data_IF_855103625271
#
_entry.id   IF_855103625271
#
_cell.length_a   1.000
_cell.length_b   1.000
_cell.length_c   1.000
_cell.angle_alpha   90.00
_cell.angle_beta   90.00
_cell.angle_gamma   90.00
#
_symmetry.space_group_name_H-M   'P 1'
#
loop_
_entity.id
_entity.type
_entity.pdbx_description
1 polymer ?
#
# COMPACT_ATOMS: atom_id res chain seq x y z
N UNK A 1 40.75 18.89 14.28
CA UNK A 1 41.16 17.12 14.17
C UNK A 1 39.67 17.06 13.30
N UNK A 2 39.84 17.28 11.86
CA UNK A 2 38.97 16.27 10.82
C UNK A 2 38.67 15.12 11.39
N UNK A 3 37.06 14.83 11.93
CA UNK A 3 37.12 13.58 11.90
C UNK A 3 37.03 12.78 10.29
N UNK A 4 37.28 11.75 10.04
CA UNK A 4 37.64 11.25 8.99
C UNK A 4 35.82 10.75 8.75
N UNK A 5 35.10 11.26 7.48
CA UNK A 5 33.81 10.91 6.52
C UNK A 5 34.17 8.98 6.54
N UNK A 6 34.36 8.07 7.06
CA UNK A 6 34.16 6.92 7.05
C UNK A 6 32.84 6.41 5.74
N UNK A 7 33.31 6.26 4.51
CA UNK A 7 31.85 5.99 3.36
C UNK A 7 32.08 4.66 4.22
N UNK A 8 31.74 3.94 4.80
CA UNK A 8 31.42 2.76 5.17
C UNK A 8 30.10 2.48 4.27
N UNK A 9 30.38 1.57 2.81
CA UNK A 9 29.34 0.79 1.70
C UNK A 9 28.62 -0.05 2.87
N UNK A 10 27.44 0.69 3.40
CA UNK A 10 26.46 -0.55 3.80
C UNK A 10 25.51 -0.55 2.19
N UNK A 11 25.93 -1.85 2.19
CA UNK A 11 24.79 -2.73 1.14
C UNK A 11 23.31 -2.24 0.95
N UNK A 12 22.89 -2.30 2.37
CA UNK A 12 21.39 -1.79 2.36
C UNK A 12 21.04 -0.66 1.88
N UNK A 13 21.81 0.41 1.46
CA UNK A 13 21.81 1.68 0.92
C UNK A 13 21.32 2.25 -0.06
N UNK A 14 22.27 0.69 -1.09
CA UNK A 14 21.96 0.82 -2.41
C UNK A 14 20.30 -0.07 -2.82
N UNK A 15 19.76 -0.74 -1.89
CA UNK A 15 18.76 -1.10 -2.45
C UNK A 15 17.54 -0.09 -1.96
N UNK A 16 17.71 0.76 -1.31
CA UNK A 16 16.84 1.94 -0.71
C UNK A 16 17.15 2.76 -1.32
N UNK A 17 17.98 3.67 -2.37
CA UNK A 17 18.22 4.81 -3.12
C UNK A 17 17.03 4.72 -4.19
N UNK A 18 16.68 5.93 -4.57
CA UNK A 18 15.64 6.16 -5.57
C UNK A 18 16.18 5.57 -6.64
N UNK A 19 17.16 5.53 -7.03
CA UNK A 19 17.39 4.99 -8.58
C UNK A 19 17.25 3.60 -8.90
N UNK A 20 17.45 2.60 -7.33
CA UNK A 20 16.55 1.48 -7.22
C UNK A 20 15.61 1.15 -7.40
N UNK A 21 14.71 2.03 -6.94
CA UNK A 21 13.35 2.08 -6.94
C UNK A 21 12.83 2.40 -8.09
N UNK A 22 13.08 3.68 -8.93
CA UNK A 22 12.83 3.84 -10.49
C UNK A 22 13.04 2.66 -11.19
N UNK A 23 14.39 2.12 -11.03
CA UNK A 23 14.86 0.85 -11.80
C UNK A 23 14.13 -0.15 -11.88
N UNK A 24 13.26 -0.58 -10.56
CA UNK A 24 12.42 -1.83 -10.28
C UNK A 24 10.80 -1.56 -10.81
N UNK A 25 10.21 -0.04 -11.16
CA UNK A 25 8.90 -0.08 -11.73
C UNK A 25 8.39 -0.92 -12.99
N UNK A 26 9.44 -1.38 -13.66
CA UNK A 26 8.92 -2.89 -14.76
C UNK A 26 9.42 -3.80 -14.63
N UNK A 27 9.84 -4.25 -13.17
CA UNK A 27 10.65 -5.75 -13.17
C UNK A 27 9.69 -7.03 -13.12
N UNK A 28 8.08 -6.84 -13.58
CA UNK A 28 7.25 -7.46 -13.65
C UNK A 28 7.22 -8.39 -12.26
N UNK A 29 7.31 -7.87 -11.28
CA UNK A 29 7.28 -8.60 -10.00
C UNK A 29 5.96 -7.99 -9.71
N UNK A 30 4.33 -8.37 -8.40
CA UNK A 30 3.82 -7.68 -7.76
C UNK A 30 4.83 -6.71 -6.48
N UNK A 31 4.28 -5.24 -6.41
CA UNK A 31 4.81 -4.58 -5.89
C UNK A 31 3.70 -4.40 -4.36
N UNK A 32 4.09 -4.66 -3.84
CA UNK A 32 3.59 -4.13 -2.11
C UNK A 32 4.48 -3.62 -1.46
N UNK A 33 3.86 -2.32 -1.04
CA UNK A 33 3.84 -1.21 -0.08
C UNK A 33 3.65 -1.90 1.12
N UNK A 34 4.59 -1.81 2.64
CA UNK A 34 4.43 -2.21 3.52
C UNK A 34 4.59 -1.32 4.70
N UNK A 35 3.52 -0.52 4.66
CA UNK A 35 3.49 0.52 6.13
C UNK A 35 3.30 0.03 7.35
N UNK A 36 4.14 0.56 8.27
CA UNK A 36 3.45 0.09 10.14
C UNK A 36 3.79 1.65 10.39
N UNK A 37 2.88 2.01 11.48
CA UNK A 37 2.69 3.20 12.31
C UNK A 37 2.54 3.18 13.57
N UNK A 38 2.77 4.01 14.30
CA UNK A 38 2.85 3.77 16.25
C UNK A 38 1.87 3.32 16.52
N UNK A 39 2.08 1.88 16.98
CA UNK A 39 1.49 0.99 17.41
C UNK A 39 2.32 0.21 18.11
N UNK A 40 1.81 -0.92 19.28
CA UNK A 40 2.70 -2.42 19.36
C UNK A 40 2.44 -3.38 18.34
N UNK A 41 1.13 -3.31 17.78
CA UNK A 41 1.08 -4.56 16.85
C UNK A 41 2.20 -4.32 15.83
N UNK A 42 2.94 -3.37 15.58
CA UNK A 42 4.05 -3.08 14.43
C UNK A 42 5.11 -4.77 14.72
N UNK A 43 4.81 -4.95 16.00
CA UNK A 43 5.60 -6.21 16.42
C UNK A 43 5.25 -7.34 15.38
N UNK A 44 4.19 -7.42 14.75
CA UNK A 44 3.87 -8.31 13.75
C UNK A 44 4.24 -8.02 12.22
N UNK A 45 5.05 -7.33 11.89
CA UNK A 45 5.37 -6.92 10.84
C UNK A 45 6.54 -8.18 10.43
N UNK A 46 7.71 -8.77 10.94
CA UNK A 46 8.32 -9.71 11.04
C UNK A 46 7.40 -11.11 9.93
N UNK A 47 6.45 -10.93 11.21
CA UNK A 47 5.38 -12.46 10.55
C UNK A 47 4.42 -12.26 9.49
N UNK A 48 4.53 -11.17 9.05
CA UNK A 48 3.69 -10.75 8.18
C UNK A 48 4.15 -11.02 7.29
N UNK A 49 5.57 -10.38 6.64
CA UNK A 49 6.51 -10.65 5.60
C UNK A 49 7.09 -11.34 5.76
N UNK A 50 7.54 -12.59 6.59
CA UNK A 50 7.81 -14.34 6.77
C UNK A 50 6.58 -14.82 6.04
N UNK A 51 5.62 -14.17 6.24
CA UNK A 51 4.22 -15.19 5.33
C UNK A 51 4.41 -15.55 3.91
N UNK A 52 5.11 -14.45 3.08
CA UNK A 52 5.28 -14.39 1.76
C UNK A 52 6.59 -14.97 1.13
N UNK A 53 7.50 -16.34 1.89
CA UNK A 53 7.97 -16.73 1.49
C UNK A 53 8.35 -17.92 0.42
N UNK A 54 6.95 -18.15 0.81
CA UNK A 54 6.32 -19.30 -0.53
C UNK A 54 6.21 -18.83 -1.78
N UNK A 55 5.79 -17.34 -1.91
CA UNK A 55 6.17 -16.98 -3.45
C UNK A 55 7.86 -16.53 -3.86
N UNK A 56 8.10 -16.61 -5.12
CA UNK A 56 9.75 -16.62 -5.33
C UNK A 56 9.45 -15.20 -5.42
N UNK A 57 11.05 -14.60 -4.89
CA UNK A 57 11.66 -13.28 -6.24
C UNK A 57 11.10 -12.98 -7.09
N UNK A 58 10.64 -13.38 -7.91
CA UNK A 58 10.95 -13.09 -9.20
C UNK A 58 8.99 -12.70 -9.37
N UNK A 59 8.13 -13.06 -7.96
CA UNK A 59 6.82 -12.59 -8.36
C UNK A 59 6.62 -11.76 -7.51
N UNK A 60 7.62 -11.16 -6.45
CA UNK A 60 6.56 -10.18 -5.19
C UNK A 60 7.90 -9.58 -5.17
N UNK A 61 7.74 -8.39 -4.89
CA UNK A 61 8.73 -7.35 -4.04
C UNK A 61 8.23 -6.65 -2.95
N UNK A 62 8.40 -6.30 -2.16
CA UNK A 62 8.02 -5.72 -0.46
C UNK A 62 9.06 -4.90 -0.09
N UNK A 63 8.49 -3.29 -0.34
CA UNK A 63 9.39 -2.60 0.18
C UNK A 63 8.45 -1.61 1.56
N UNK A 64 8.93 -1.50 2.60
CA UNK A 64 9.07 -0.91 4.27
C UNK A 64 8.61 0.35 4.04
N UNK A 65 7.71 1.36 4.42
CA UNK A 65 7.77 2.40 5.37
C UNK A 65 7.31 2.33 6.75
N UNK A 66 8.22 2.79 7.37
CA UNK A 66 8.44 2.76 9.10
C UNK A 66 7.82 4.42 9.57
N UNK A 67 7.26 4.82 10.45
CA UNK A 67 6.78 6.26 11.16
C UNK A 67 8.09 6.29 12.03
N UNK A 68 8.38 7.24 12.42
CA UNK A 68 9.39 7.30 14.00
C UNK A 68 8.62 6.98 14.86
N UNK A 69 7.52 6.54 15.43
CA UNK A 69 7.10 6.18 16.16
C UNK A 69 6.91 4.42 15.96
N UNK A 70 6.45 3.80 15.13
CA UNK A 70 6.71 2.47 14.39
C UNK A 70 8.15 2.08 14.92
N UNK A 71 8.65 2.46 14.19
CA UNK A 71 10.36 1.95 14.19
C UNK A 71 10.74 2.31 15.83
N UNK A 72 10.35 2.74 16.91
CA UNK A 72 10.57 2.19 17.62
C UNK A 72 10.05 1.27 18.70
N UNK A 73 9.27 -0.02 17.81
CA UNK A 73 8.81 -1.25 18.76
C UNK A 73 9.61 -2.23 17.56
N UNK A 74 10.58 -1.76 17.04
CA UNK A 74 11.57 -2.82 15.65
C UNK A 74 13.15 -2.24 16.24
N UNK A 75 13.83 -1.99 17.38
CA UNK A 75 15.14 -1.82 18.04
C UNK A 75 15.85 -3.14 18.49
N UNK A 76 15.89 -4.26 18.07
CA UNK A 76 16.38 -5.55 18.55
C UNK A 76 16.11 -5.70 19.92
N UNK A 77 14.97 -5.55 20.59
CA UNK A 77 14.39 -6.34 21.83
C UNK A 77 14.32 -7.00 21.70
N UNK A 78 14.22 -8.10 21.59
CA UNK A 78 13.39 -9.18 21.47
C UNK A 78 13.43 -10.14 20.04
N UNK A 79 13.04 -11.24 19.93
CA UNK A 79 13.05 -11.83 18.84
C UNK A 79 11.76 -12.09 18.26
N UNK A 80 10.83 -10.74 18.53
CA UNK A 80 9.41 -10.45 17.95
C UNK A 80 10.17 -9.21 17.32
N UNK A 81 11.05 -8.36 17.66
CA UNK A 81 10.81 -7.27 17.42
C UNK A 81 12.77 -6.46 16.89
N UNK A 82 13.12 -7.32 15.74
CA UNK A 82 13.92 -7.34 15.36
C UNK A 82 14.91 -5.59 14.84
N UNK A 83 15.70 -5.54 14.65
CA UNK A 83 16.23 -3.58 14.27
C UNK A 83 15.40 -3.55 13.02
N UNK A 84 15.55 -2.34 12.58
CA UNK A 84 14.90 -1.71 11.56
C UNK A 84 15.77 -2.82 9.67
N UNK A 85 17.12 -2.92 10.31
CA UNK A 85 18.30 -3.34 9.35
C UNK A 85 17.86 -4.68 9.11
N UNK A 86 17.35 -5.44 10.52
CA UNK A 86 17.06 -6.85 10.21
C UNK A 86 16.05 -7.75 9.11
N UNK A 87 14.67 -6.47 8.93
CA UNK A 87 14.04 -6.26 7.69
C UNK A 87 14.30 -6.75 6.69
N UNK A 88 15.39 -6.41 6.36
CA UNK A 88 15.98 -6.83 5.27
C UNK A 88 16.44 -8.11 4.25
N UNK A 89 16.80 -9.30 5.95
CA UNK A 89 17.00 -10.51 5.82
C UNK A 89 15.75 -11.42 5.70
N UNK A 90 14.53 -11.21 5.75
CA UNK A 90 13.18 -11.44 5.50
C UNK A 90 12.80 -11.36 4.03
N UNK A 91 12.31 -12.57 3.49
CA UNK A 91 11.54 -12.95 2.24
C UNK A 91 10.95 -11.81 1.92
N UNK A 92 11.40 -11.67 0.16
CA UNK A 92 11.19 -10.97 -0.61
C UNK A 92 11.16 -8.93 -0.06
N UNK A 93 11.76 -8.60 0.79
CA UNK A 93 12.18 -7.20 1.10
C UNK A 93 13.07 -6.80 0.65
N UNK A 94 12.89 -5.66 -0.54
CA UNK A 94 13.65 -4.89 -1.60
C UNK A 94 14.39 -3.66 -0.49
N UNK A 95 13.19 -3.01 -0.02
CA UNK A 95 14.23 -1.72 0.80
C UNK A 95 13.31 -1.58 1.98
N UNK A 96 13.75 -0.85 2.51
CA UNK A 96 13.34 -0.19 3.83
C UNK A 96 13.52 1.78 4.41
N UNK A 97 11.97 2.15 4.11
CA UNK A 97 12.30 3.53 4.46
C UNK A 97 11.88 3.88 5.71
N UNK A 98 12.21 5.33 6.14
CA UNK A 98 11.61 6.27 7.11
C UNK A 98 11.80 7.65 7.06
N UNK A 99 11.13 8.73 7.53
CA UNK A 99 11.36 9.96 6.90
C UNK A 99 12.78 10.71 6.29
N UNK A 100 13.54 10.42 7.51
CA UNK A 100 14.55 10.95 7.21
C UNK A 100 15.69 9.90 5.40
N UNK A 101 15.12 9.16 4.97
CA UNK A 101 15.36 8.69 3.65
C UNK A 101 14.71 10.00 2.49
N UNK A 102 13.85 10.58 2.85
CA UNK A 102 13.18 11.27 2.09
C UNK A 102 14.03 12.48 1.64
N UNK A 103 14.44 13.00 2.66
CA UNK A 103 15.31 14.03 2.28
C UNK A 103 16.72 13.85 2.10
N UNK A 104 17.64 12.61 2.67
CA UNK A 104 18.83 12.14 2.70
C UNK A 104 20.27 13.13 1.26
N UNK A 105 19.03 12.81 0.17
CA UNK A 105 19.69 13.52 -0.55
C UNK A 105 18.91 14.97 -1.00
N UNK A 106 19.98 16.22 -0.75
CA UNK A 106 19.13 17.31 -1.24
C UNK A 106 18.35 17.30 -2.66
N UNK A 107 17.12 17.70 -2.46
CA UNK A 107 16.37 17.90 -4.00
C UNK A 107 16.93 18.80 -4.86
N UNK A 108 17.14 18.34 -6.09
CA UNK A 108 17.61 19.46 -7.01
C UNK A 108 16.32 18.81 -8.34
N UNK A 109 16.43 20.33 -9.37
CA UNK A 109 15.11 20.49 -10.06
C UNK A 109 15.72 19.13 -11.23
N UNK A 110 14.29 18.07 -11.58
CA UNK A 110 14.49 17.23 -12.19
C UNK A 110 14.83 15.84 -12.03
N UNK A 111 15.13 15.83 -9.68
CA UNK A 111 15.32 15.08 -9.20
C UNK A 111 14.26 14.33 -9.10
N UNK A 112 13.89 12.50 -8.82
CA UNK A 112 12.63 12.45 -8.65
C UNK A 112 12.64 12.66 -6.51
N UNK A 113 11.52 12.22 -6.48
CA UNK A 113 11.14 12.33 -5.17
C UNK A 113 10.54 11.37 -4.53
N UNK A 114 10.78 10.78 -3.11
CA UNK A 114 10.73 9.47 -2.80
C UNK A 114 9.22 9.33 -2.86
N UNK A 115 8.75 9.73 -2.03
CA UNK A 115 7.54 9.45 -1.80
C UNK A 115 6.56 9.41 -3.05
N UNK A 116 6.83 10.18 -4.05
CA UNK A 116 6.17 10.21 -5.54
C UNK A 116 6.75 8.78 -6.21
N UNK A 117 7.79 8.63 -5.87
CA UNK A 117 8.57 6.91 -6.74
C UNK A 117 7.97 6.00 -6.37
N UNK A 118 7.51 6.15 -4.96
CA UNK A 118 6.92 5.09 -3.89
C UNK A 118 5.15 4.72 -4.23
N UNK A 119 4.71 5.66 -4.81
CA UNK A 119 3.33 5.58 -4.87
C UNK A 119 3.18 4.67 -6.41
N UNK A 120 4.25 5.22 -7.37
CA UNK A 120 4.20 4.96 -8.70
C UNK A 120 4.96 3.54 -8.95
N UNK A 121 5.65 3.14 -8.06
CA UNK A 121 5.81 1.67 -8.11
C UNK A 121 5.06 1.04 -7.10
N UNK A 122 4.46 1.16 -6.08
CA UNK A 122 3.16 0.16 -5.29
C UNK A 122 2.31 -0.06 -6.08
N UNK A 123 1.62 -1.60 -6.66
CA UNK A 123 0.53 -2.06 -6.71
C UNK A 123 -0.26 -1.95 -5.71
N UNK A 124 0.12 -2.17 -4.30
CA UNK A 124 -0.90 -2.12 -2.83
C UNK A 124 0.04 -1.23 -2.26
N UNK A 125 -0.68 -0.56 -1.49
CA UNK A 125 -0.29 0.29 -0.06
C UNK A 125 -1.07 -0.60 1.37
N UNK A 126 -0.37 -1.17 1.97
CA UNK A 126 -0.88 -1.41 3.41
C UNK A 126 -0.35 -0.75 4.44
N UNK A 127 -1.25 -0.19 5.44
CA UNK A 127 -0.73 0.19 6.54
C UNK A 127 -1.50 -0.61 7.99
N UNK A 128 -0.35 -1.74 8.28
CA UNK A 128 -0.54 -2.55 9.10
C UNK A 128 0.21 -2.45 10.55
N UNK A 129 0.50 -1.64 11.57
CA UNK A 129 -0.68 -0.79 11.45
C UNK A 129 -0.82 0.16 11.84
N UNK A 130 -2.30 0.55 11.56
CA UNK A 130 -2.67 1.97 11.16
C UNK A 130 -3.03 2.58 12.78
N UNK A 131 -2.47 3.38 13.71
CA UNK A 131 -1.92 4.24 14.91
C UNK A 131 -3.41 4.99 14.39
N UNK A 132 -4.18 5.07 15.51
CA UNK A 132 -4.92 6.62 15.84
C UNK A 132 -4.43 8.43 15.38
N UNK A 133 -3.30 8.24 15.71
CA UNK A 133 -2.49 9.55 15.07
C UNK A 133 -2.62 9.63 13.45
N UNK A 134 -1.98 8.24 13.10
CA UNK A 134 -1.75 8.55 11.23
C UNK A 134 -2.82 8.21 10.53
N UNK A 135 -3.76 7.64 11.32
CA UNK A 135 -5.49 7.60 10.75
C UNK A 135 -6.03 9.23 10.78
N UNK A 136 -5.69 9.75 11.85
CA UNK A 136 -6.00 11.33 12.01
C UNK A 136 -5.64 12.02 11.00
N UNK A 137 -3.95 11.97 10.64
CA UNK A 137 -3.31 13.07 9.95
C UNK A 137 -4.20 12.65 7.90
N UNK A 138 -4.03 10.70 8.04
CA UNK A 138 -5.00 10.55 6.50
C UNK A 138 -6.00 11.38 6.37
N UNK A 139 -7.05 11.02 7.14
CA UNK A 139 -8.28 12.06 7.03
C UNK A 139 -8.42 13.36 7.00
N UNK A 140 -7.44 14.27 7.93
CA UNK A 140 -7.08 15.39 7.96
C UNK A 140 -6.68 16.22 6.83
N UNK A 141 -6.07 15.20 6.21
CA UNK A 141 -5.07 15.59 4.76
C UNK A 141 -4.14 16.05 5.20
N UNK A 142 -3.31 15.44 6.23
CA UNK A 142 -1.45 16.12 6.46
C UNK A 142 -1.00 14.90 5.75
N UNK A 143 0.21 15.60 5.11
CA UNK A 143 1.54 15.09 4.59
C UNK A 143 2.54 15.94 4.83
N UNK A 144 2.75 15.27 6.39
CA UNK A 144 3.97 16.27 6.67
C UNK A 144 5.13 14.76 7.60
N UNK A 145 5.08 13.17 6.98
CA UNK A 145 5.79 12.43 7.08
C UNK A 145 5.57 11.60 5.54
N UNK A 146 7.05 10.82 5.28
CA UNK A 146 7.10 9.96 3.93
C UNK A 146 5.41 9.11 4.28
N UNK A 147 5.34 8.14 4.54
CA UNK A 147 3.86 7.69 4.99
C UNK A 147 2.58 8.36 4.76
N UNK A 148 2.47 9.49 5.17
CA UNK A 148 1.18 10.32 4.97
C UNK A 148 1.57 10.61 3.60
N UNK A 149 2.85 11.51 3.13
CA UNK A 149 2.85 11.98 1.79
C UNK A 149 2.32 10.52 0.44
N UNK A 150 2.78 9.72 0.54
CA UNK A 150 2.91 8.59 0.06
C UNK A 150 0.84 8.32 -0.27
N UNK A 151 0.31 8.88 1.13
CA UNK A 151 -1.21 8.35 1.26
C UNK A 151 -1.59 9.51 -0.21
N UNK A 152 -1.23 10.80 0.84
CA UNK A 152 -2.27 11.98 0.56
C UNK A 152 -1.75 11.89 -1.15
N UNK A 153 -0.44 11.59 -1.87
CA UNK A 153 -0.01 11.67 -3.29
C UNK A 153 -0.92 10.40 -3.53
N UNK A 154 -1.42 9.41 -3.27
CA UNK A 154 -2.02 8.12 -3.80
C UNK A 154 -2.71 8.63 -5.24
N UNK A 155 -2.59 7.75 -6.01
CA UNK A 155 -3.26 7.65 -7.40
C UNK A 155 -4.15 6.38 -7.62
N UNK A 156 -5.46 6.28 -7.00
CA UNK A 156 -5.76 4.69 -7.51
C UNK A 156 -6.26 4.04 -8.76
N UNK A 157 -5.62 5.61 -9.75
CA UNK A 157 -6.71 5.29 -10.95
C UNK A 157 -5.79 5.32 -11.80
N UNK A 158 -4.26 5.90 -11.26
CA UNK A 158 -2.82 6.04 -12.14
C UNK A 158 -2.96 6.67 -13.47
N UNK A 159 -3.77 7.75 -13.63
CA UNK A 159 -4.11 8.73 -14.44
C UNK A 159 -3.07 9.67 -14.59
N UNK A 160 -2.14 10.06 -13.22
CA UNK A 160 -1.22 11.09 -13.53
C UNK A 160 -0.16 10.65 -13.79
N UNK A 161 0.03 9.38 -13.89
CA UNK A 161 1.35 9.07 -14.41
C UNK A 161 1.43 8.84 -16.10
N UNK A 162 0.31 8.64 -16.75
CA UNK A 162 -0.10 7.67 -18.32
C UNK A 162 1.12 8.96 -18.68
N UNK A 163 1.48 8.21 -20.16
CA UNK A 163 2.56 8.94 -21.12
C UNK A 163 1.79 10.12 -21.70
N UNK A 164 1.97 11.78 -21.09
CA UNK A 164 1.23 12.53 -21.81
C UNK A 164 1.63 11.95 -23.33
N UNK A 165 0.26 11.85 -24.19
CA UNK A 165 0.03 11.97 -25.42
C UNK A 165 1.18 13.26 -26.33
N UNK A 166 1.32 12.56 -27.68
CA UNK A 166 2.25 13.57 -27.73
C UNK A 166 1.39 15.16 -28.27
N UNK A 167 2.23 15.73 -27.58
CA UNK A 167 2.24 17.27 -27.04
C UNK A 167 1.78 17.93 -28.49
N UNK A 168 0.55 18.47 -28.94
CA UNK A 168 0.60 19.36 -29.91
C UNK A 168 1.55 20.39 -29.94
N UNK A 169 2.61 20.49 -29.95
CA UNK A 169 3.30 22.44 -29.99
C UNK A 169 4.30 21.89 -30.68
N UNK A 170 3.09 21.57 -32.56
CA UNK A 170 4.40 21.88 -33.78
C UNK A 170 4.41 22.99 -34.37
N UNK A 171 5.14 23.55 -33.74
CA UNK A 171 6.08 24.57 -35.00
C UNK A 171 7.20 23.96 -35.86
N UNK A 172 6.84 24.05 -36.79
CA UNK A 172 7.36 23.37 -38.26
C UNK A 172 8.75 23.06 -38.12
N UNK A 173 9.45 22.04 -38.71
CA UNK A 173 9.73 22.35 -40.35
C UNK A 173 11.26 20.46 -39.96
N UNK A 174 10.63 20.01 -40.49
CA UNK A 174 12.07 18.48 -40.88
C UNK A 174 11.38 17.37 -41.06
N UNK A 175 11.58 17.22 -42.70
CA UNK A 175 11.03 16.14 -43.05
C UNK A 175 12.39 14.92 -42.51
N UNK A 176 11.68 13.57 -42.33
CA UNK A 176 12.78 12.14 -42.59
C UNK A 176 11.45 11.16 -42.11
N UNK A 177 10.83 10.41 -42.80
CA UNK A 177 10.27 9.21 -43.12
C UNK A 177 10.91 8.20 -42.26
N UNK A 178 11.15 7.74 -41.11
CA UNK A 178 11.27 6.64 -40.22
C UNK A 178 9.92 5.74 -40.29
N UNK A 179 9.47 4.25 -40.64
CA UNK A 179 8.51 3.62 -40.35
C UNK A 179 8.87 2.72 -39.29
N UNK A 180 8.32 2.83 -38.63
CA UNK A 180 8.45 2.16 -37.29
C UNK A 180 8.03 0.60 -37.22
N UNK A 181 9.23 -0.41 -37.39
CA UNK A 181 8.93 -2.01 -36.84
C UNK A 181 8.33 -2.05 -35.85
N UNK A 182 7.14 -2.84 -35.66
CA UNK A 182 6.34 -2.60 -34.31
C UNK A 182 7.33 -3.98 -33.63
N UNK A 183 7.97 -3.96 -32.32
CA UNK A 183 8.27 -4.73 -31.08
C UNK A 183 6.56 -4.95 -30.55
N UNK A 184 6.10 -5.60 -31.11
CA UNK A 184 4.53 -6.00 -30.26
C UNK A 184 5.14 -7.21 -29.29
N UNK A 185 5.64 -7.00 -27.69
CA UNK A 185 5.56 -8.29 -26.92
C UNK A 185 5.84 -7.63 -25.85
N UNK A 186 6.64 -6.66 -24.92
CA UNK A 186 6.47 -6.00 -23.60
C UNK A 186 5.68 -4.84 -23.20
N UNK A 187 5.34 -4.07 -24.37
CA UNK A 187 4.16 -3.05 -23.90
C UNK A 187 2.64 -3.37 -23.40
N UNK A 188 2.02 -4.84 -24.06
CA UNK A 188 1.13 -4.91 -23.88
C UNK A 188 1.12 -5.92 -22.22
N UNK A 189 1.85 -6.24 -21.10
CA UNK A 189 1.49 -6.48 -19.79
C UNK A 189 1.91 -5.26 -19.36
N UNK A 190 2.72 -4.62 -19.41
CA UNK A 190 3.46 -2.92 -18.68
C UNK A 190 1.92 -2.41 -18.90
N UNK A 191 1.09 -2.38 -20.14
CA UNK A 191 0.06 -1.45 -20.55
C UNK A 191 -1.21 -2.04 -19.57
N UNK A 192 -1.49 -3.15 -19.25
CA UNK A 192 -2.16 -4.06 -18.84
C UNK A 192 -2.16 -3.73 -17.22
N UNK A 193 -1.07 -3.82 -16.62
CA UNK A 193 -0.70 -3.67 -15.24
C UNK A 193 -1.25 -2.29 -14.41
N UNK A 194 -1.06 -1.12 -15.96
CA UNK A 194 -1.07 0.25 -15.40
C UNK A 194 -2.93 0.42 -15.28
N UNK A 195 -3.86 -0.21 -15.92
CA UNK A 195 -5.10 0.03 -15.76
C UNK A 195 -5.80 -0.51 -14.34
N UNK A 196 -4.78 -1.72 -13.85
CA UNK A 196 -5.76 -2.41 -12.58
C UNK A 196 -5.36 -1.26 -11.28
N UNK A 197 -6.92 -1.11 -11.15
CA UNK A 197 -7.18 0.03 -9.48
C UNK A 197 -6.22 -0.18 -8.37
N UNK A 198 -5.52 0.40 -7.95
CA UNK A 198 -4.24 0.80 -6.63
C UNK A 198 -5.21 0.85 -5.97
N UNK A 199 -5.12 0.13 -4.32
CA UNK A 199 -5.98 0.03 -3.22
C UNK A 199 -4.72 0.45 -2.23
N UNK A 200 -5.61 1.33 -1.11
CA UNK A 200 -4.88 1.26 0.17
C UNK A 200 -5.19 0.75 0.76
N UNK A 201 -5.16 -0.86 1.72
CA UNK A 201 -5.73 -1.27 2.73
C UNK A 201 -4.81 -0.72 4.28
N UNK A 202 -5.79 -0.98 5.12
CA UNK A 202 -5.45 -0.75 6.21
C UNK A 202 -6.06 -1.15 7.53
N UNK A 203 -5.05 -1.41 8.74
CA UNK A 203 -5.36 -2.09 9.40
C UNK A 203 -5.31 -1.76 10.58
N UNK A 204 -6.57 -0.58 11.34
CA UNK A 204 -6.01 -0.03 12.53
C UNK A 204 -6.14 -0.63 13.97
N UNK A 205 -5.21 -0.21 14.65
CA UNK A 205 -4.65 -0.93 15.98
C UNK A 205 -3.84 0.25 17.03
N UNK A 206 -5.18 0.16 17.84
CA UNK A 206 -4.77 1.44 19.32
C UNK A 206 -5.97 0.93 20.43
N UNK A 207 -5.73 1.15 21.62
CA UNK A 207 -6.14 0.72 22.79
C UNK A 207 -7.42 0.81 22.69
N UNK A 208 -8.81 0.37 23.36
CA UNK A 208 -10.11 0.35 23.30
C UNK A 208 -10.48 1.55 23.46
N UNK A 209 -9.98 2.63 24.49
CA UNK A 209 -10.77 4.12 24.87
C UNK A 209 -10.14 4.67 23.62
N UNK A 210 -8.88 4.57 22.76
CA UNK A 210 -8.99 5.23 21.17
C UNK A 210 -10.21 4.98 20.03
N UNK A 211 -9.86 3.35 20.40
CA UNK A 211 -11.27 2.80 19.24
C UNK A 211 -12.63 3.43 19.37
N UNK A 212 -13.30 3.64 20.63
CA UNK A 212 -14.14 4.11 20.97
C UNK A 212 -14.37 5.25 21.22
N UNK A 213 -13.35 6.02 20.80
CA UNK A 213 -13.29 7.25 20.47
C UNK A 213 -14.71 7.97 19.41
N UNK A 214 -15.42 9.14 19.74
CA UNK A 214 -16.13 9.30 18.73
C UNK A 214 -15.67 9.94 17.38
N UNK A 215 -14.28 10.52 18.04
CA UNK A 215 -13.80 11.15 16.47
C UNK A 215 -13.08 10.26 15.80
N UNK A 216 -12.66 8.76 15.79
CA UNK A 216 -12.50 7.58 15.73
C UNK A 216 -13.27 7.09 14.37
N UNK A 217 -14.48 7.04 15.25
CA UNK A 217 -15.56 6.49 14.00
C UNK A 217 -15.79 7.53 12.98
N UNK A 218 -16.06 8.60 13.38
CA UNK A 218 -15.91 9.64 12.15
C UNK A 218 -14.87 9.93 11.43
N UNK A 219 -13.84 9.19 11.56
CA UNK A 219 -12.07 9.50 10.55
C UNK A 219 -12.37 8.11 9.20
N UNK A 220 -12.97 6.82 10.63
CA UNK A 220 -13.31 5.62 9.82
C UNK A 220 -14.60 5.87 9.31
N UNK A 221 -15.73 6.90 8.89
CA UNK A 221 -16.36 6.57 8.01
C UNK A 221 -16.24 7.30 6.89
N UNK A 222 -14.98 8.61 7.03
CA UNK A 222 -14.78 8.88 6.08
C UNK A 222 -13.79 8.08 4.72
N UNK A 223 -13.12 7.18 5.67
CA UNK A 223 -12.27 6.03 5.25
C UNK A 223 -13.18 5.09 4.46
N UNK A 224 -14.12 4.88 4.78
CA UNK A 224 -15.15 3.67 4.06
C UNK A 224 -16.29 4.32 3.33
N UNK A 225 -16.80 4.99 3.79
CA UNK A 225 -18.12 5.61 3.05
C UNK A 225 -17.65 6.64 1.79
N UNK A 226 -16.40 7.72 2.14
CA UNK A 226 -16.34 8.37 0.93
C UNK A 226 -15.19 7.79 0.53
N UNK A 227 -14.52 7.08 0.69
CA UNK A 227 -13.17 6.75 0.16
C UNK A 227 -13.34 4.97 -0.82
N UNK A 228 -14.18 4.05 0.82
CA UNK A 228 -14.06 3.02 0.57
C UNK A 228 -14.39 2.28 -0.51
N UNK A 229 -13.70 0.95 -0.81
CA UNK A 229 -14.42 -0.36 -1.79
C UNK A 229 -15.57 -0.65 -1.20
N UNK A 230 -17.06 0.17 -2.28
CA UNK A 230 -18.39 -0.36 -1.95
C UNK A 230 -18.34 -2.13 -1.82
N UNK A 231 -18.88 -2.72 -1.15
CA UNK A 231 -19.21 -4.27 -0.75
C UNK A 231 -20.64 -4.28 -1.30
N UNK A 232 -20.83 -5.45 -2.48
CA UNK A 232 -22.10 -5.27 -2.87
C UNK A 232 -23.00 -5.94 -1.61
N UNK A 233 -24.01 -4.70 -1.43
CA UNK A 233 -24.87 -5.25 -0.21
C UNK A 233 -25.57 -6.61 -0.81
N UNK A 234 -25.53 -7.76 -0.18
CA UNK A 234 -26.16 -8.81 0.10
C UNK A 234 -27.27 -8.02 0.23
N UNK A 235 -28.36 -8.91 -1.40
CA UNK A 235 -29.97 -8.46 -1.96
C UNK A 235 -30.78 -8.58 -0.25
N UNK A 236 -31.50 -7.25 0.43
CA UNK A 236 -32.15 -7.43 1.47
C UNK A 236 -33.64 -8.30 1.27
N UNK A 237 -33.27 -9.52 1.77
CA UNK A 237 -34.86 -10.34 1.65
C UNK A 237 -35.58 -9.40 3.18
N UNK A 238 -36.16 -8.92 1.98
CA UNK A 238 -37.31 -8.08 3.18
C UNK A 238 -38.55 -9.16 2.21
N UNK A 239 -39.26 -10.11 3.40
CA UNK A 239 -40.25 -10.95 2.97
C UNK A 239 -41.59 -10.00 2.75
N UNK A 240 -41.79 -10.01 1.00
CA UNK A 240 -42.99 -9.23 1.05
C UNK A 240 -44.19 -10.59 1.20
N UNK A 241 -45.04 -11.10 1.76
CA UNK A 241 -46.03 -11.91 1.80
C UNK A 241 -46.95 -11.25 0.81
N UNK A 242 -46.69 -11.57 -0.71
CA UNK A 242 -47.58 -11.80 -1.42
C UNK A 242 -47.47 -12.65 -2.55
N UNK A 243 -48.86 -13.65 -2.55
CA UNK A 243 -48.81 -14.63 -3.36
C UNK A 243 -48.28 -15.49 -4.87
N UNK A 244 -47.89 -16.08 -4.82
CA UNK A 244 -47.14 -16.53 -5.59
C UNK A 244 -47.50 -16.81 -6.95
N UNK A 245 -46.49 -16.16 -7.67
CA UNK A 245 -46.72 -15.27 -9.21
C UNK A 245 -45.37 -17.02 -9.88
N UNK A 246 -45.67 -17.20 -10.65
CA UNK A 246 -44.98 -18.15 -11.49
C UNK A 246 -43.75 -17.72 -11.92
N UNK A 247 -42.46 -18.52 -11.65
CA UNK A 247 -41.24 -17.72 -12.44
C UNK A 247 -40.99 -18.11 -13.75
N UNK A 248 -40.84 -17.11 -14.49
CA UNK A 248 -40.52 -17.29 -15.92
C UNK A 248 -38.96 -17.47 -15.88
N UNK A 249 -38.48 -18.40 -16.78
CA UNK A 249 -37.08 -18.46 -16.58
C UNK A 249 -35.89 -17.04 -17.45
N UNK A 250 -35.28 -16.52 -16.01
CA UNK A 250 -34.57 -15.01 -16.30
C UNK A 250 -33.06 -15.65 -17.02
N UNK A 251 -33.22 -15.19 -18.34
CA UNK A 251 -31.38 -15.51 -18.59
C UNK A 251 -30.17 -15.09 -17.49
N UNK A 252 -29.00 -16.08 -17.58
CA UNK A 252 -28.31 -15.78 -16.31
C UNK A 252 -27.45 -14.43 -16.59
N UNK A 253 -27.94 -13.34 -16.29
CA UNK A 253 -26.98 -12.06 -16.23
C UNK A 253 -25.91 -12.15 -15.62
N UNK A 254 -24.46 -12.25 -16.56
CA UNK A 254 -23.58 -12.46 -16.25
C UNK A 254 -23.47 -11.12 -15.39
N UNK A 255 -22.39 -11.44 -14.09
CA UNK A 255 -22.11 -10.34 -13.30
C UNK A 255 -20.85 -9.48 -13.54
N UNK A 256 -21.46 -8.66 -13.76
CA UNK A 256 -20.25 -7.71 -14.53
C UNK A 256 -20.10 -6.75 -12.85
N UNK A 257 -18.65 -7.51 -13.04
CA UNK A 257 -17.90 -6.89 -11.70
C UNK A 257 -17.07 -5.68 -11.47
N UNK A 258 -17.99 -4.65 -10.97
CA UNK A 258 -17.63 -3.65 -10.55
C UNK A 258 -17.72 -3.46 -9.24
N UNK A 259 -16.47 -4.18 -8.69
CA UNK A 259 -16.22 -3.50 -7.21
C UNK A 259 -16.29 -2.21 -7.26
N UNK A 260 -17.34 -1.46 -6.45
CA UNK A 260 -17.13 -0.30 -6.26
C UNK A 260 -16.31 0.73 -6.61
N UNK A 261 -16.73 1.83 -6.56
CA UNK A 261 -15.69 3.47 -6.90
C UNK A 261 -14.56 3.51 -6.24
N UNK A 262 -14.78 3.18 -4.48
CA UNK A 262 -13.93 3.72 -3.55
C UNK A 262 -12.19 2.69 -4.16
N UNK A 263 -11.22 3.39 -3.25
CA UNK A 263 -9.51 2.77 -3.29
C UNK A 263 -9.20 2.50 -1.88
N UNK A 264 -10.04 2.67 -1.09
CA UNK A 264 -9.57 2.69 0.67
C UNK A 264 -10.65 1.01 0.93
N UNK A 265 -9.55 0.40 1.87
CA UNK A 265 -10.29 -0.57 2.25
C UNK A 265 -9.70 -1.02 3.71
N UNK A 266 -10.79 -0.92 4.26
CA UNK A 266 -10.48 -0.70 6.16
C UNK A 266 -10.50 -2.17 6.55
N UNK A 267 -9.81 -2.78 7.06
CA UNK A 267 -10.19 -4.12 8.16
C UNK A 267 -9.92 -3.98 9.81
N UNK A 268 -11.08 -4.05 9.75
CA UNK A 268 -11.15 -3.67 10.70
C UNK A 268 -10.46 -4.16 12.04
N UNK A 269 -10.81 -3.83 13.44
CA UNK A 269 -10.02 -4.76 14.71
C UNK A 269 -10.93 -5.31 15.16
N UNK A 270 -10.29 -6.27 16.06
CA UNK A 270 -10.98 -7.53 16.42
C UNK A 270 -10.95 -6.89 18.13
N UNK A 271 -11.82 -7.86 18.92
CA UNK A 271 -11.77 -8.18 20.46
C UNK A 271 -10.90 -9.19 20.95
N UNK A 272 -10.00 -8.25 21.63
CA UNK A 272 -8.78 -9.35 22.42
C UNK A 272 -8.35 -8.81 23.60
N UNK A 273 -7.31 -9.93 24.51
CA UNK A 273 -6.47 -8.92 25.54
C UNK A 273 -5.47 -8.06 24.90
N UNK A 274 -5.36 -7.04 25.34
CA UNK A 274 -4.60 -5.91 24.76
C UNK A 274 -3.17 -5.74 25.25
N UNK A 275 -2.20 -5.44 25.18
CA UNK A 275 -0.79 -5.96 25.02
C UNK A 275 -0.84 -4.66 26.64
N UNK A 276 -1.74 -3.63 26.88
CA UNK A 276 -2.07 -2.69 28.14
C UNK A 276 -2.53 -3.72 28.97
N UNK A 277 -3.42 -4.87 29.01
CA UNK A 277 -3.97 -5.64 30.15
C UNK A 277 -5.45 -5.99 30.11
N UNK A 278 -5.96 -4.71 29.17
CA UNK A 278 -7.39 -4.35 28.72
C UNK A 278 -7.85 -5.66 28.07
N UNK A 279 -9.07 -5.90 28.00
CA UNK A 279 -9.88 -6.56 27.13
C UNK A 279 -10.49 -5.42 26.21
N UNK A 280 -10.18 -5.96 24.99
CA UNK A 280 -10.46 -4.72 24.17
C UNK A 280 -10.95 -4.68 22.41
N UNK A 281 -11.50 -3.97 22.47
CA UNK A 281 -11.91 -4.03 20.47
C UNK A 281 -11.11 -3.57 20.01
N UNK A 282 -10.36 -2.44 20.57
CA UNK A 282 -9.28 -1.80 18.81
C UNK A 282 -7.93 -2.73 18.59
N UNK A 283 -8.21 -4.02 18.17
CA UNK A 283 -6.79 -4.71 18.67
C UNK A 283 -6.66 -4.94 17.14
N UNK A 284 -5.44 -5.27 16.71
CA UNK A 284 -5.36 -5.37 14.96
C UNK A 284 -5.60 -6.54 14.77
N UNK A 285 -6.64 -6.33 13.35
CA UNK A 285 -6.99 -7.62 12.79
C UNK A 285 -5.62 -8.85 12.96
N UNK A 286 -6.25 -9.83 13.11
CA UNK A 286 -5.38 -11.24 12.94
C UNK A 286 -4.36 -10.99 12.00
N UNK A 287 -2.79 -11.39 11.88
CA UNK A 287 -1.88 -10.62 10.58
C UNK A 287 -2.38 -11.66 9.79
N UNK A 288 -2.20 -12.98 9.88
CA UNK A 288 -2.89 -14.01 9.14
C UNK A 288 -3.31 -13.31 7.61
N UNK A 289 -4.43 -12.78 8.59
CA UNK A 289 -6.11 -12.54 7.31
C UNK A 289 -5.64 -11.54 6.88
N UNK A 290 -4.83 -10.35 7.14
CA UNK A 290 -3.94 -8.88 6.65
C UNK A 290 -3.04 -9.82 5.49
N UNK A 291 -2.49 -11.05 5.89
CA UNK A 291 -1.60 -11.65 4.63
C UNK A 291 -2.68 -12.28 3.40
N UNK A 292 -3.90 -13.21 3.79
CA UNK A 292 -4.86 -13.16 3.01
C UNK A 292 -5.57 -12.51 2.07
N UNK A 293 -5.93 -10.99 2.73
CA UNK A 293 -6.20 -10.29 1.78
C UNK A 293 -5.19 -9.48 1.04
N UNK A 294 -4.31 -9.39 1.69
CA UNK A 294 -2.88 -9.07 0.51
C UNK A 294 -2.39 -10.19 -0.69
N UNK A 295 -2.76 -11.08 -0.35
CA UNK A 295 -3.00 -12.11 -1.71
C UNK A 295 -3.80 -11.98 -2.82
N UNK A 296 -4.79 -11.83 -2.19
CA UNK A 296 -5.89 -11.63 -3.15
C UNK A 296 -6.01 -10.76 -3.72
N UNK A 297 -5.51 -9.27 -3.17
CA UNK A 297 -5.53 -8.02 -4.32
C UNK A 297 -4.60 -8.03 -5.01
N UNK A 298 -3.33 -8.37 -4.47
CA UNK A 298 -2.12 -9.03 -5.79
C UNK A 298 -2.46 -10.04 -6.39
N UNK A 299 -3.17 -10.92 -6.48
CA UNK A 299 -3.56 -11.97 -7.03
C UNK A 299 -2.55 -13.08 -7.38
N UNK A 300 -2.05 -13.10 -5.71
CA UNK A 300 -0.77 -14.41 -5.58
C UNK A 300 -1.67 -15.42 -5.16
N UNK A 301 -1.25 -16.27 -6.10
CA UNK A 301 -1.05 -17.52 -5.95
C UNK A 301 -2.93 -18.21 -6.75
N UNK A 302 -3.28 -17.24 -7.57
CA UNK A 302 -4.03 -17.75 -8.89
C UNK A 302 -3.23 -18.13 -10.04
#
# INVERSE_FOLDING_TARGET
MLAAVSNWHDPHTKKSSLASLTASLSDGKAHLLLACSGSVATIKLPNIIQSFSKYPSSQLSIRVVLTPSASQFLAGQSKEQPTISGLSSLPNVDAQYIDADEWKVPWVRGGGILHIELRRWADLLVIAPLSANTLAKITGGFADSLLTSVVRAWDPWGELDAPSGPSTDTTAQGSATVTPTAQEGTEGASRNRRLKKRRIIVAPAMNTAMWRHPITAKQLRVLEEEWGVQKPSAPNTEADDGPAAVPQPQEADQPSGDEGDGWFEVLRPQRKLLACGDAGDGAMIEWPQIVTVIEERLGLGA
#
